data_IF_639334095704
#
_entry.id   IF_639334095704
#
_cell.length_a   1.000
_cell.length_b   1.000
_cell.length_c   1.000
_cell.angle_alpha   90.00
_cell.angle_beta   90.00
_cell.angle_gamma   90.00
#
_symmetry.space_group_name_H-M   'P 1'
#
loop_
_entity.id
_entity.type
_entity.pdbx_description
1 polymer ?
#
# COMPACT_ATOMS: atom_id res chain seq x y z
N UNK A 1 -53.44 34.97 74.04
CA UNK A 1 -54.02 34.95 72.81
C UNK A 1 -52.93 34.04 71.71
N UNK A 2 -53.61 32.68 71.76
CA UNK A 2 -52.64 31.86 71.18
C UNK A 2 -52.62 31.52 69.68
N UNK A 3 -51.19 31.19 69.56
CA UNK A 3 -51.00 30.16 68.24
C UNK A 3 -51.82 29.56 67.55
N UNK A 4 -52.13 30.09 66.14
CA UNK A 4 -52.42 28.94 65.00
C UNK A 4 -51.03 28.45 64.19
N UNK A 5 -51.12 26.66 64.56
CA UNK A 5 -50.63 26.04 63.74
C UNK A 5 -50.92 25.55 62.25
N UNK A 6 -49.90 25.77 61.29
CA UNK A 6 -49.84 24.32 60.24
C UNK A 6 -50.56 24.14 59.48
N UNK A 7 -50.75 23.96 58.43
CA UNK A 7 -51.01 22.74 57.15
C UNK A 7 -51.60 23.76 55.78
N UNK A 8 -51.06 23.38 54.45
CA UNK A 8 -49.90 22.64 53.95
C UNK A 8 -49.59 22.72 52.72
N UNK A 9 -48.81 22.56 52.39
CA UNK A 9 -48.44 21.77 50.87
C UNK A 9 -48.51 22.92 49.54
N UNK A 10 -47.60 22.43 48.58
CA UNK A 10 -47.85 22.64 47.13
C UNK A 10 -47.65 24.02 46.63
N UNK A 11 -46.30 23.94 45.56
CA UNK A 11 -46.21 22.94 44.96
C UNK A 11 -45.21 23.74 43.24
N UNK A 12 -44.08 23.93 43.70
CA UNK A 12 -43.01 24.23 42.47
C UNK A 12 -43.25 23.69 41.18
N UNK A 13 -44.21 24.43 40.55
CA UNK A 13 -44.64 23.95 39.47
C UNK A 13 -44.14 25.92 38.65
N UNK A 14 -42.61 25.45 38.13
CA UNK A 14 -42.73 26.93 36.70
C UNK A 14 -42.78 26.57 35.56
N UNK A 15 -43.56 27.05 34.73
CA UNK A 15 -43.62 26.61 33.04
C UNK A 15 -42.44 26.98 32.31
N UNK A 16 -41.76 26.07 32.12
CA UNK A 16 -41.18 26.11 31.03
C UNK A 16 -41.62 26.80 30.16
N UNK A 17 -40.99 28.35 29.61
CA UNK A 17 -41.08 28.62 28.05
C UNK A 17 -40.43 27.80 27.19
N UNK A 18 -41.56 26.60 27.00
CA UNK A 18 -40.56 25.84 25.42
C UNK A 18 -41.00 27.17 24.88
N UNK A 19 -40.49 27.81 24.06
CA UNK A 19 -40.15 28.93 22.90
C UNK A 19 -40.46 28.16 21.87
N UNK A 20 -42.00 28.16 21.76
CA UNK A 20 -42.51 27.11 20.14
C UNK A 20 -41.74 27.62 18.95
N UNK A 21 -40.26 27.30 18.46
CA UNK A 21 -40.04 27.24 17.53
C UNK A 21 -40.71 27.51 15.83
N UNK A 22 -41.18 28.39 15.61
CA UNK A 22 -41.99 28.44 14.18
C UNK A 22 -41.10 27.50 13.31
N UNK A 23 -42.27 26.51 12.59
CA UNK A 23 -41.32 25.91 11.34
C UNK A 23 -40.34 26.77 10.54
N UNK A 24 -39.61 26.48 10.42
CA UNK A 24 -39.42 27.73 8.99
C UNK A 24 -40.46 27.98 7.88
N UNK A 25 -40.38 28.73 7.46
CA UNK A 25 -40.66 28.94 6.03
C UNK A 25 -40.43 27.82 5.25
N UNK A 26 -40.80 27.12 4.41
CA UNK A 26 -40.80 26.12 3.08
C UNK A 26 -39.45 26.88 2.00
N UNK A 27 -39.81 28.01 1.89
CA UNK A 27 -38.80 28.82 1.32
C UNK A 27 -37.35 28.74 2.13
N UNK A 28 -37.13 29.16 3.33
CA UNK A 28 -35.73 28.87 3.65
C UNK A 28 -35.26 27.80 4.12
N UNK A 29 -35.86 26.65 4.10
CA UNK A 29 -35.39 25.17 3.88
C UNK A 29 -35.49 25.13 2.68
N UNK A 30 -36.50 25.70 1.16
CA UNK A 30 -35.21 24.81 0.01
C UNK A 30 -34.15 25.99 -0.04
N UNK A 31 -33.66 27.41 0.33
CA UNK A 31 -32.86 27.93 -0.25
C UNK A 31 -31.79 27.35 0.37
N UNK A 32 -31.86 26.90 1.71
CA UNK A 32 -30.20 26.03 2.28
C UNK A 32 -30.50 24.77 1.79
N UNK A 33 -31.41 23.97 1.06
CA UNK A 33 -31.09 22.85 0.98
C UNK A 33 -30.87 22.77 -0.45
N UNK A 34 -30.93 23.28 -1.70
CA UNK A 34 -30.89 23.49 -3.15
C UNK A 34 -29.36 23.40 -3.13
N UNK A 35 -28.27 24.74 -2.54
CA UNK A 35 -27.16 24.46 -2.62
C UNK A 35 -26.54 23.50 -2.64
N UNK A 36 -26.86 23.06 -1.13
CA UNK A 36 -25.98 21.80 -0.56
C UNK A 36 -26.47 20.08 -1.52
N UNK A 37 -27.39 20.29 -1.76
CA UNK A 37 -27.57 18.93 -2.84
C UNK A 37 -27.04 19.55 -4.48
N UNK A 38 -26.97 20.22 -4.81
CA UNK A 38 -25.99 20.69 -5.63
C UNK A 38 -24.50 20.77 -5.63
N UNK A 39 -23.81 20.92 -4.25
CA UNK A 39 -22.68 20.70 -4.43
C UNK A 39 -22.45 19.57 -4.04
N UNK A 40 -23.18 18.79 -3.35
CA UNK A 40 -22.77 16.75 -3.31
C UNK A 40 -23.11 16.43 -4.66
N UNK A 41 -23.90 16.78 -5.48
CA UNK A 41 -23.93 16.07 -6.77
C UNK A 41 -22.71 16.48 -7.91
N UNK A 42 -21.78 17.54 -7.73
CA UNK A 42 -21.06 17.95 -8.30
C UNK A 42 -19.82 16.96 -7.78
N UNK A 43 -19.27 16.96 -6.35
CA UNK A 43 -18.94 16.18 -5.63
C UNK A 43 -18.90 14.62 -6.08
N UNK A 44 -19.99 14.17 -5.79
CA UNK A 44 -20.60 13.38 -6.64
C UNK A 44 -19.79 12.40 -8.06
N UNK A 45 -19.68 13.42 -8.91
CA UNK A 45 -19.58 13.05 -10.47
C UNK A 45 -17.96 13.37 -10.11
N UNK A 46 -17.02 13.23 -9.23
CA UNK A 46 -15.82 13.20 -9.15
C UNK A 46 -15.40 11.78 -9.70
N UNK A 47 -15.46 11.36 -10.84
CA UNK A 47 -15.24 9.83 -11.49
C UNK A 47 -14.24 9.87 -11.99
N UNK A 48 -12.96 9.55 -11.57
CA UNK A 48 -11.51 9.44 -12.04
C UNK A 48 -11.37 8.51 -13.35
N UNK A 49 -12.11 9.23 -14.83
CA UNK A 49 -11.47 8.54 -15.75
C UNK A 49 -10.16 8.69 -15.90
N UNK A 50 -9.53 8.30 -14.89
CA UNK A 50 -7.72 8.05 -15.19
C UNK A 50 -7.56 6.50 -16.37
N UNK A 51 -7.25 6.81 -17.68
CA UNK A 51 -6.78 5.23 -18.07
C UNK A 51 -5.61 5.29 -18.00
N UNK A 52 -5.74 4.02 -17.15
CA UNK A 52 -4.36 3.05 -16.96
C UNK A 52 -3.74 2.64 -17.95
N UNK A 53 -2.78 3.88 -18.25
CA UNK A 53 -1.66 2.95 -19.18
C UNK A 53 -0.83 2.38 -18.57
N UNK A 54 -0.54 0.49 -19.36
CA UNK A 54 0.45 0.27 -18.40
C UNK A 54 1.47 0.35 -19.54
N UNK A 55 2.51 1.18 -18.81
CA UNK A 55 3.73 1.25 -19.22
C UNK A 55 4.54 -0.31 -19.12
N UNK A 56 5.29 -0.82 -20.17
CA UNK A 56 5.99 -1.71 -19.74
C UNK A 56 7.80 -1.68 -18.56
N UNK A 57 7.58 -2.44 -17.68
CA UNK A 57 8.08 -1.38 -16.56
C UNK A 57 9.78 -2.57 -17.18
N UNK A 58 10.90 -1.68 -17.78
CA UNK A 58 12.47 -2.22 -18.33
C UNK A 58 13.02 -3.29 -17.32
N UNK A 59 13.60 -4.16 -17.90
CA UNK A 59 14.01 -5.58 -16.95
C UNK A 59 15.14 -4.79 -16.44
N UNK A 60 15.17 -5.10 -15.00
CA UNK A 60 16.68 -4.89 -14.74
C UNK A 60 18.01 -5.59 -15.40
N UNK A 61 18.94 -5.05 -15.98
CA UNK A 61 19.83 -5.54 -16.83
C UNK A 61 20.75 -6.29 -15.95
N UNK A 62 20.92 -7.34 -16.32
CA UNK A 62 22.23 -8.60 -15.74
C UNK A 62 23.26 -8.30 -16.21
N UNK A 63 24.60 -7.85 -15.58
CA UNK A 63 26.27 -7.71 -15.83
C UNK A 63 26.22 -8.55 -17.00
N UNK A 64 26.85 -8.03 -18.34
CA UNK A 64 27.07 -9.44 -19.02
C UNK A 64 28.56 -10.32 -18.64
N UNK A 65 28.74 -10.27 -17.31
CA UNK A 65 29.79 -10.87 -17.36
C UNK A 65 29.67 -12.12 -15.90
N UNK A 66 27.99 -12.18 -15.62
CA UNK A 66 26.99 -13.28 -14.88
C UNK A 66 26.99 -14.31 -16.22
N UNK A 67 26.35 -13.37 -17.32
CA UNK A 67 26.21 -14.48 -18.05
C UNK A 67 27.41 -14.87 -19.01
N UNK A 68 28.35 -14.79 -18.69
CA UNK A 68 29.35 -15.42 -19.48
C UNK A 68 29.10 -16.76 -19.17
N UNK A 69 29.55 -17.66 -20.72
CA UNK A 69 29.50 -19.29 -20.54
C UNK A 69 31.11 -19.73 -19.25
N UNK A 70 30.45 -20.95 -18.41
CA UNK A 70 31.27 -21.71 -17.71
C UNK A 70 31.97 -22.62 -18.48
N UNK A 71 33.05 -21.94 -19.00
CA UNK A 71 34.24 -22.47 -19.79
C UNK A 71 34.77 -23.48 -19.06
N UNK A 72 35.03 -24.75 -19.42
CA UNK A 72 35.75 -26.13 -18.99
C UNK A 72 37.08 -25.55 -19.37
N UNK A 73 38.14 -25.93 -18.41
CA UNK A 73 39.54 -25.98 -18.68
C UNK A 73 39.79 -26.46 -19.84
N UNK A 74 40.77 -27.11 -20.58
CA UNK A 74 41.13 -27.78 -21.77
C UNK A 74 41.59 -29.59 -21.14
N UNK A 75 40.85 -30.06 -21.55
CA UNK A 75 41.25 -31.36 -21.03
C UNK A 75 42.24 -32.15 -21.60
N UNK A 76 43.33 -32.50 -21.80
CA UNK A 76 44.84 -32.98 -22.60
C UNK A 76 43.97 -34.21 -22.94
N UNK A 77 44.90 -34.91 -24.03
CA UNK A 77 44.74 -36.37 -24.33
C UNK A 77 45.50 -37.54 -23.72
N UNK A 78 46.71 -37.03 -22.83
CA UNK A 78 47.06 -37.63 -21.96
C UNK A 78 47.39 -36.96 -20.77
N UNK A 79 47.36 -37.56 -19.34
CA UNK A 79 47.68 -36.93 -18.14
C UNK A 79 48.17 -38.06 -17.25
N UNK A 80 49.14 -37.40 -16.27
CA UNK A 80 49.50 -38.11 -15.53
C UNK A 80 48.42 -38.11 -14.33
N UNK A 81 48.69 -39.36 -12.89
CA UNK A 81 47.69 -39.08 -12.31
C UNK A 81 47.90 -37.86 -11.64
N UNK A 82 49.04 -37.02 -11.04
CA UNK A 82 49.46 -35.81 -10.82
C UNK A 82 48.93 -34.91 -11.66
N UNK A 83 48.76 -34.59 -12.66
CA UNK A 83 47.61 -33.64 -13.51
C UNK A 83 46.35 -33.81 -13.18
N UNK A 84 45.70 -34.83 -13.34
CA UNK A 84 44.64 -35.14 -13.21
C UNK A 84 44.15 -34.21 -11.65
N UNK A 85 44.59 -34.30 -10.60
CA UNK A 85 44.34 -33.68 -9.41
C UNK A 85 44.27 -31.64 -9.32
N UNK A 86 45.18 -31.31 -10.62
CA UNK A 86 45.48 -30.30 -10.36
C UNK A 86 44.06 -29.66 -11.45
N UNK A 87 43.66 -30.78 -12.69
CA UNK A 87 42.41 -30.68 -13.44
C UNK A 87 41.40 -30.40 -12.82
N UNK A 88 40.98 -31.23 -11.40
CA UNK A 88 40.04 -31.12 -10.88
C UNK A 88 40.21 -30.09 -9.45
N UNK A 89 41.02 -29.57 -9.42
CA UNK A 89 41.31 -28.47 -8.79
C UNK A 89 40.63 -27.17 -9.60
N UNK A 90 40.88 -26.70 -10.55
CA UNK A 90 40.83 -25.90 -11.98
C UNK A 90 39.42 -26.41 -12.00
N UNK A 91 38.73 -27.35 -12.17
CA UNK A 91 37.56 -27.72 -12.61
C UNK A 91 36.73 -27.63 -11.61
N UNK A 92 36.75 -27.50 -10.28
CA UNK A 92 35.91 -27.30 -8.74
C UNK A 92 36.05 -25.70 -8.78
N UNK A 93 36.83 -25.23 -9.17
CA UNK A 93 37.10 -23.45 -8.91
C UNK A 93 36.22 -22.96 -10.47
N UNK A 94 36.15 -23.32 -11.30
CA UNK A 94 34.89 -22.79 -12.49
C UNK A 94 34.07 -22.81 -11.95
N UNK A 95 33.53 -24.61 -11.41
CA UNK A 95 31.81 -25.08 -10.58
C UNK A 95 31.86 -23.63 -9.58
N UNK A 96 32.67 -23.23 -9.02
CA UNK A 96 32.75 -22.39 -8.05
C UNK A 96 32.39 -20.80 -8.24
N UNK A 97 32.94 -20.55 -9.23
CA UNK A 97 32.91 -19.41 -9.75
C UNK A 97 31.34 -18.37 -10.13
N UNK A 98 31.39 -19.87 -11.03
CA UNK A 98 29.69 -19.91 -11.78
C UNK A 98 28.24 -20.76 -10.88
N UNK A 99 28.45 -20.94 -10.10
CA UNK A 99 27.96 -21.06 -8.75
C UNK A 99 27.58 -19.77 -7.74
N UNK A 100 28.34 -18.72 -7.87
CA UNK A 100 28.21 -17.74 -7.54
C UNK A 100 27.59 -16.03 -8.72
N UNK A 101 27.86 -16.37 -9.33
CA UNK A 101 27.49 -15.76 -10.99
C UNK A 101 26.01 -16.09 -10.81
N UNK A 102 25.90 -17.43 -10.77
CA UNK A 102 24.29 -17.85 -10.59
C UNK A 102 24.06 -17.58 -9.22
N UNK A 103 24.38 -17.48 -8.26
CA UNK A 103 23.33 -16.48 -6.81
C UNK A 103 23.63 -15.33 -7.55
N UNK A 104 24.33 -14.10 -7.67
CA UNK A 104 24.33 -12.73 -8.10
C UNK A 104 23.28 -12.26 -9.04
N UNK A 105 22.69 -13.51 -9.99
CA UNK A 105 21.95 -13.40 -10.53
C UNK A 105 20.68 -13.49 -10.05
N UNK A 106 20.25 -14.34 -9.09
CA UNK A 106 18.99 -14.32 -8.55
C UNK A 106 18.86 -13.32 -7.54
N UNK A 107 19.55 -12.84 -6.91
CA UNK A 107 20.00 -11.79 -6.38
C UNK A 107 19.33 -10.38 -6.76
N UNK A 108 19.82 -10.31 -8.15
CA UNK A 108 19.08 -9.05 -9.15
C UNK A 108 18.00 -9.40 -9.41
N UNK A 109 17.51 -10.68 -10.17
CA UNK A 109 15.88 -10.87 -9.99
C UNK A 109 14.92 -10.80 -9.16
N UNK A 110 15.13 -11.22 -7.95
CA UNK A 110 14.59 -11.02 -6.94
C UNK A 110 14.49 -9.42 -6.15
N UNK A 111 15.42 -8.60 -6.49
CA UNK A 111 15.08 -6.89 -6.30
C UNK A 111 14.27 -6.37 -7.53
N UNK A 112 13.97 -7.25 -8.79
CA UNK A 112 13.66 -6.88 -9.85
C UNK A 112 11.93 -7.35 -10.19
N UNK A 113 11.64 -8.45 -8.79
CA UNK A 113 10.46 -8.42 -8.33
C UNK A 113 9.50 -7.54 -7.80
#
# INVERSE_FOLDING_TARGET
MTSHELIAKTDSSQPWILRKRRPPSKQWLSIMSVPIVLCLMGLLSGCSNTRTEYVPVPPIPIPAHLLADCLSPVIPDTMTWSDSLILNEQLLTVIEQCNLDKRAIREIEEKGK
#
